data_IF_108380567974
#
_entry.id   IF_108380567974
#
_cell.length_a   1.000
_cell.length_b   1.000
_cell.length_c   1.000
_cell.angle_alpha   90.00
_cell.angle_beta   90.00
_cell.angle_gamma   90.00
#
_symmetry.space_group_name_H-M   'P 1'
#
loop_
_entity.id
_entity.type
_entity.pdbx_description
1 polymer ?
#
# COMPACT_ATOMS: atom_id res chain seq x y z
N UNK A 1 -4.98 -61.57 -10.36
CA UNK A 1 -3.79 -60.62 -10.29
C UNK A 1 -4.80 -59.33 -10.08
N UNK A 2 -4.27 -58.70 -8.84
CA UNK A 2 -5.58 -57.86 -8.21
C UNK A 2 -4.04 -56.42 -8.39
N UNK A 3 -3.81 -55.47 -9.57
CA UNK A 3 -2.83 -54.34 -9.26
C UNK A 3 -3.28 -53.53 -8.30
N UNK A 4 -2.88 -53.12 -7.07
CA UNK A 4 -3.10 -52.68 -5.82
C UNK A 4 -3.19 -50.81 -6.90
N UNK A 5 -3.71 -50.23 -6.91
CA UNK A 5 -3.87 -48.75 -6.87
C UNK A 5 -3.44 -48.23 -5.73
N UNK A 6 -2.64 -47.80 -5.37
CA UNK A 6 -2.34 -46.52 -4.52
C UNK A 6 -1.43 -45.05 -5.75
N UNK A 7 -2.46 -44.23 -6.05
CA UNK A 7 -2.65 -43.04 -6.01
C UNK A 7 -1.71 -42.24 -5.18
N UNK A 8 -0.92 -41.53 -5.16
CA UNK A 8 -0.52 -40.59 -4.01
C UNK A 8 -1.52 -39.75 -3.51
N UNK A 9 -1.77 -40.00 -2.81
CA UNK A 9 -3.30 -38.76 -2.62
C UNK A 9 -2.29 -37.66 -2.00
N UNK A 10 -2.67 -36.49 -2.47
CA UNK A 10 -2.30 -35.38 -2.06
C UNK A 10 -1.89 -34.77 -0.39
N UNK A 11 -2.71 -35.75 0.55
CA UNK A 11 -2.44 -35.62 1.56
C UNK A 11 -1.11 -36.03 2.30
N UNK A 12 0.63 -36.51 1.55
CA UNK A 12 1.17 -36.54 2.12
C UNK A 12 2.47 -35.57 1.90
N UNK A 13 2.04 -34.56 1.72
CA UNK A 13 3.12 -33.53 1.85
C UNK A 13 2.74 -32.62 2.96
N UNK A 14 3.79 -33.33 4.59
CA UNK A 14 3.19 -32.39 5.74
C UNK A 14 4.04 -31.32 5.47
N UNK A 15 4.12 -30.68 4.77
CA UNK A 15 4.65 -29.06 4.99
C UNK A 15 4.72 -28.62 5.87
N UNK A 16 5.81 -27.90 6.52
CA UNK A 16 5.89 -27.22 7.96
C UNK A 16 5.94 -25.98 7.83
N UNK A 17 4.45 -25.35 8.52
CA UNK A 17 4.53 -24.11 8.64
C UNK A 17 5.36 -22.87 8.63
N UNK A 18 5.82 -22.17 7.41
CA UNK A 18 6.40 -21.52 7.71
C UNK A 18 6.67 -20.62 8.57
N UNK A 19 7.73 -20.45 8.99
CA UNK A 19 8.45 -19.35 10.22
C UNK A 19 8.04 -17.87 9.95
N UNK A 20 8.39 -17.09 10.88
CA UNK A 20 8.55 -15.99 10.49
C UNK A 20 7.71 -14.87 9.47
N UNK A 21 6.69 -15.16 9.15
CA UNK A 21 6.26 -14.32 8.26
C UNK A 21 5.55 -13.31 8.63
N UNK A 22 5.93 -12.10 7.91
CA UNK A 22 5.50 -10.53 8.41
C UNK A 22 5.37 -9.73 7.12
N UNK A 23 5.49 -8.38 7.06
CA UNK A 23 5.68 -7.66 5.94
C UNK A 23 7.55 -7.56 6.29
N UNK A 24 7.93 -7.56 5.10
CA UNK A 24 9.45 -7.64 5.11
C UNK A 24 10.24 -6.16 3.85
N UNK A 25 8.92 -5.45 3.63
CA UNK A 25 9.05 -4.08 2.78
C UNK A 25 7.81 -3.41 2.69
N UNK A 26 7.63 -2.08 3.00
CA UNK A 26 6.69 -1.24 2.78
C UNK A 26 7.28 -0.27 1.76
N UNK A 27 6.34 0.28 0.29
CA UNK A 27 6.55 1.04 -0.60
C UNK A 27 5.70 1.77 -0.24
N UNK A 28 5.60 3.56 -0.58
CA UNK A 28 4.29 4.13 -0.46
C UNK A 28 4.56 5.10 -1.39
N UNK A 29 3.65 5.67 -2.43
CA UNK A 29 3.52 6.57 -3.36
C UNK A 29 2.53 7.30 -2.71
N UNK A 30 2.47 8.89 -3.09
CA UNK A 30 1.30 10.07 -2.90
C UNK A 30 1.65 10.42 -4.49
N UNK A 31 0.49 11.48 -4.48
CA UNK A 31 0.54 12.61 -5.53
C UNK A 31 1.57 13.38 -5.16
N UNK A 32 1.85 14.51 -6.76
CA UNK A 32 2.60 15.20 -6.49
C UNK A 32 2.30 16.26 -6.57
N UNK A 33 0.78 16.72 -5.98
CA UNK A 33 0.24 18.15 -6.18
C UNK A 33 -1.10 17.72 -4.32
N UNK A 34 -0.23 18.55 -3.66
CA UNK A 34 -0.92 18.90 -2.39
C UNK A 34 -1.12 19.93 -2.31
N UNK A 35 -2.34 20.89 -0.75
CA UNK A 35 -2.77 21.99 -1.10
C UNK A 35 -2.45 21.97 0.69
N UNK A 36 -2.20 22.97 1.12
CA UNK A 36 -2.61 23.59 2.56
C UNK A 36 -3.84 23.38 3.12
N UNK A 37 -4.13 23.10 4.31
CA UNK A 37 -5.09 23.09 4.96
C UNK A 37 -5.26 24.33 5.52
N UNK A 38 -4.31 24.83 5.67
CA UNK A 38 -4.40 26.74 6.26
C UNK A 38 -5.39 27.05 5.15
N UNK A 39 -4.24 27.17 4.19
CA UNK A 39 -5.16 28.24 2.95
C UNK A 39 -6.60 27.63 2.26
N UNK A 40 -6.76 26.29 2.60
CA UNK A 40 -8.33 25.65 2.20
C UNK A 40 -9.39 26.41 3.55
N UNK A 41 -8.89 26.22 4.32
CA UNK A 41 -9.64 27.32 6.08
C UNK A 41 -9.64 28.35 5.52
N UNK A 42 -8.91 29.36 4.59
CA UNK A 42 -9.27 30.73 4.29
C UNK A 42 -10.32 30.46 2.93
N UNK A 43 -10.15 29.64 2.07
CA UNK A 43 -10.95 29.73 0.84
C UNK A 43 -12.64 29.15 1.20
N UNK A 44 -12.55 28.22 2.52
CA UNK A 44 -13.87 28.11 2.69
C UNK A 44 -14.63 28.73 3.35
N UNK A 45 -13.98 30.26 4.13
CA UNK A 45 -14.09 31.13 5.04
C UNK A 45 -14.56 30.27 6.56
N UNK A 46 -13.72 29.05 6.73
CA UNK A 46 -13.91 28.73 7.83
C UNK A 46 -13.22 29.22 9.15
N UNK A 47 -13.68 29.08 10.51
CA UNK A 47 -12.34 29.37 11.40
C UNK A 47 -10.68 29.03 11.15
N UNK A 48 -10.69 29.86 12.19
CA UNK A 48 -8.36 29.54 11.80
C UNK A 48 -8.64 28.32 12.62
N UNK A 49 -7.82 27.19 12.46
CA UNK A 49 -7.78 26.01 13.16
C UNK A 49 -8.62 24.74 13.15
N UNK A 50 -9.85 24.86 12.18
CA UNK A 50 -10.88 23.25 11.63
C UNK A 50 -9.83 22.37 11.33
N UNK A 51 -9.58 22.98 10.38
CA UNK A 51 -8.58 21.49 9.81
C UNK A 51 -7.20 21.11 10.48
N UNK A 52 -6.84 22.68 10.68
CA UNK A 52 -5.27 22.82 11.69
C UNK A 52 -5.21 21.97 12.54
N UNK A 53 -5.90 22.41 13.37
CA UNK A 53 -6.16 22.03 15.04
C UNK A 53 -6.88 20.65 15.22
N UNK A 54 -8.38 21.26 14.34
CA UNK A 54 -9.64 20.32 14.90
C UNK A 54 -9.61 18.67 13.92
N UNK A 55 -8.88 18.75 13.13
CA UNK A 55 -8.92 17.47 12.26
C UNK A 55 -6.87 17.37 12.20
N UNK A 56 -6.70 17.79 12.30
CA UNK A 56 -4.77 17.24 13.08
C UNK A 56 -4.13 17.22 11.43
N UNK A 57 -4.56 18.21 10.50
CA UNK A 57 -3.89 18.29 9.48
C UNK A 57 -2.98 19.40 8.65
N UNK A 58 -2.27 18.85 7.69
CA UNK A 58 -1.55 20.21 7.73
C UNK A 58 -1.70 20.47 6.22
N UNK A 59 -1.20 19.80 5.35
CA UNK A 59 -1.57 19.06 3.99
C UNK A 59 -2.30 17.78 3.49
N UNK A 60 -3.38 18.29 2.34
CA UNK A 60 -4.16 17.22 1.66
C UNK A 60 -3.71 16.99 -0.13
N UNK A 61 -3.06 16.04 0.24
CA UNK A 61 -2.74 15.43 -1.96
C UNK A 61 -4.09 15.24 -2.42
N UNK A 62 -3.74 15.19 -3.39
CA UNK A 62 -5.23 15.64 -4.68
C UNK A 62 -4.39 14.92 -6.22
N UNK A 63 -4.97 13.52 -6.52
CA UNK A 63 -5.01 13.44 -7.37
C UNK A 63 -4.77 14.18 -8.96
N UNK A 64 -3.83 14.55 -9.85
CA UNK A 64 -4.04 15.05 -11.17
C UNK A 64 -5.28 14.22 -12.09
N UNK A 65 -5.27 14.67 -13.53
CA UNK A 65 -6.50 14.01 -14.62
C UNK A 65 -5.12 12.81 -14.98
N UNK A 66 -4.50 12.77 -14.59
CA UNK A 66 -3.46 11.99 -15.24
C UNK A 66 -3.03 10.69 -14.13
N UNK A 67 -3.69 10.84 -12.74
CA UNK A 67 -3.30 9.78 -11.87
C UNK A 67 -4.67 8.93 -11.50
N UNK A 68 -4.83 7.96 -11.42
CA UNK A 68 -5.85 6.84 -11.21
C UNK A 68 -5.44 6.00 -10.34
N UNK A 69 -6.45 4.70 -9.65
CA UNK A 69 -6.07 3.77 -9.43
C UNK A 69 -4.78 2.66 -9.68
N UNK A 70 -4.80 2.66 -10.59
CA UNK A 70 -4.32 1.84 -11.53
C UNK A 70 -3.09 2.63 -11.64
N UNK A 71 -2.56 3.51 -11.73
CA UNK A 71 -0.87 4.27 -11.62
C UNK A 71 -0.67 4.84 -10.63
N UNK A 72 -1.51 4.58 -9.17
CA UNK A 72 -1.28 4.94 -8.21
C UNK A 72 -0.04 3.10 -7.58
N UNK A 73 -0.94 1.95 -8.04
CA UNK A 73 -1.18 0.40 -7.39
C UNK A 73 0.28 0.21 -8.11
N UNK A 74 0.34 0.76 -9.56
CA UNK A 74 1.90 0.38 -10.59
C UNK A 74 3.13 0.77 -9.78
N UNK A 75 2.77 2.38 -9.46
CA UNK A 75 3.73 3.14 -8.74
C UNK A 75 4.23 2.58 -7.46
N UNK A 76 3.22 2.27 -6.44
CA UNK A 76 3.79 1.49 -5.56
C UNK A 76 4.05 0.40 -5.65
N UNK A 77 3.80 -0.48 -6.31
CA UNK A 77 4.61 -2.14 -7.12
C UNK A 77 6.16 -1.35 -7.70
N UNK A 78 5.95 -0.62 -8.36
CA UNK A 78 6.69 -1.04 -9.55
C UNK A 78 8.81 -0.74 -8.33
N UNK A 79 8.74 0.42 -7.85
CA UNK A 79 9.96 0.47 -7.01
C UNK A 79 10.27 -1.07 -6.04
N UNK A 80 9.52 -1.25 -5.69
CA UNK A 80 9.39 -2.47 -4.60
C UNK A 80 10.25 -3.89 -5.19
N UNK A 81 9.63 -4.21 -6.40
CA UNK A 81 10.19 -5.28 -7.53
C UNK A 81 11.67 -4.68 -7.72
N UNK A 82 12.03 -3.40 -7.96
CA UNK A 82 13.30 -2.94 -8.34
C UNK A 82 14.60 -3.22 -7.49
N UNK A 83 14.12 -2.98 -5.94
CA UNK A 83 15.06 -2.57 -4.57
C UNK A 83 15.32 -3.91 -4.80
N UNK A 84 16.71 -4.48 -4.52
CA UNK A 84 17.44 -5.66 -3.63
C UNK A 84 16.94 -5.96 -2.22
N UNK A 85 16.46 -7.29 -1.98
CA UNK A 85 16.62 -7.62 -0.49
C UNK A 85 17.53 -6.97 0.50
N UNK A 86 17.16 -6.33 1.42
CA UNK A 86 18.07 -5.30 2.64
C UNK A 86 18.18 -4.08 2.22
N UNK A 87 18.10 -3.48 1.35
CA UNK A 87 18.32 -1.90 0.92
C UNK A 87 17.04 -0.79 1.51
N UNK A 88 17.12 -0.37 2.62
CA UNK A 88 16.43 0.03 2.77
C UNK A 88 16.10 1.97 2.06
#
# INVERSE_FOLDING_TARGET
>A
MTVPITAPTAADFDVPRPKDVGVLAMEVYFPRRCISETDLEVFDGVSKGKYTIGLGQEYMAWPDDREDINSFALNGVYPACLRPPGEV
#
